data_IF_258437375707
#
_entry.id   IF_258437375707
#
_cell.length_a   1.000
_cell.length_b   1.000
_cell.length_c   1.000
_cell.angle_alpha   90.00
_cell.angle_beta   90.00
_cell.angle_gamma   90.00
#
_symmetry.space_group_name_H-M   'P 1'
#
loop_
_entity.id
_entity.type
_entity.pdbx_description
1 polymer ?
#
# COMPACT_ATOMS: atom_id res chain seq x y z
N UNK A 1 12.42 -27.90 -4.72
CA UNK A 1 10.97 -28.43 -5.09
C UNK A 1 10.66 -27.98 -3.86
N UNK A 2 10.20 -28.91 -2.98
CA UNK A 2 9.00 -29.19 -1.77
C UNK A 2 8.86 -27.73 -1.48
N UNK A 3 9.63 -26.56 -1.09
CA UNK A 3 10.08 -25.99 -0.42
C UNK A 3 9.03 -24.67 -1.24
N UNK A 4 9.67 -24.81 -3.10
CA UNK A 4 9.04 -23.56 -3.50
C UNK A 4 7.49 -23.89 -3.68
N UNK A 5 7.29 -25.19 -3.58
CA UNK A 5 6.00 -25.23 -3.84
C UNK A 5 4.83 -25.35 -2.93
N UNK A 6 5.47 -25.02 -2.03
CA UNK A 6 4.83 -25.03 -0.56
C UNK A 6 4.59 -23.53 -0.73
N UNK A 7 5.27 -22.32 -0.47
CA UNK A 7 5.45 -20.81 -1.04
C UNK A 7 4.38 -20.38 -1.79
N UNK A 8 4.18 -21.43 -3.19
CA UNK A 8 3.57 -20.95 -4.10
C UNK A 8 1.78 -21.17 -4.01
N UNK A 9 1.76 -22.54 -3.24
CA UNK A 9 0.43 -23.02 -3.26
C UNK A 9 0.01 -21.58 -1.94
N UNK A 10 0.53 -21.30 -0.52
CA UNK A 10 0.62 -20.44 0.29
C UNK A 10 0.64 -18.67 -0.12
N UNK A 11 1.25 -18.70 -1.09
CA UNK A 11 0.80 -17.35 -1.92
C UNK A 11 -0.80 -17.33 -2.75
N UNK A 12 -1.32 -18.49 -3.72
CA UNK A 12 -2.76 -19.12 -3.76
C UNK A 12 -3.25 -18.64 -2.96
N UNK A 13 -2.92 -19.27 -2.02
CA UNK A 13 -4.10 -19.41 -1.08
C UNK A 13 -4.41 -18.01 -0.09
N UNK A 14 -3.49 -16.78 -0.22
CA UNK A 14 -3.32 -15.50 -0.01
C UNK A 14 -4.94 -14.84 -0.99
N UNK A 15 -4.56 -15.12 -2.03
CA UNK A 15 -4.98 -14.58 -3.13
C UNK A 15 -6.36 -14.58 -3.46
N UNK A 16 -6.57 -15.97 -3.21
CA UNK A 16 -8.01 -16.28 -2.84
C UNK A 16 -8.75 -15.88 -1.82
N UNK A 17 -8.20 -16.18 -0.61
CA UNK A 17 -8.84 -15.78 0.80
C UNK A 17 -9.16 -13.90 0.42
N UNK A 18 -8.25 -12.76 -0.17
CA UNK A 18 -8.30 -11.64 -0.28
C UNK A 18 -10.14 -11.50 -1.45
N UNK A 19 -9.72 -12.45 -2.71
CA UNK A 19 -11.19 -12.39 -3.61
C UNK A 19 -12.22 -12.51 -2.95
N UNK A 20 -11.84 -13.82 -2.33
CA UNK A 20 -13.28 -13.62 -1.46
C UNK A 20 -13.83 -12.80 -0.19
N UNK A 21 -12.70 -12.82 0.59
CA UNK A 21 -13.36 -10.84 1.03
C UNK A 21 -13.58 -10.01 0.49
N UNK A 22 -13.18 -9.35 -0.60
CA UNK A 22 -13.64 -8.13 -1.52
C UNK A 22 -15.04 -8.82 -2.46
N UNK A 23 -15.19 -9.98 -2.56
CA UNK A 23 -16.61 -10.79 -2.88
C UNK A 23 -17.75 -10.44 -2.39
N UNK A 24 -17.48 -10.64 -0.89
CA UNK A 24 -18.64 -10.47 0.28
C UNK A 24 -18.86 -9.26 0.69
N UNK A 25 -18.02 -8.03 0.03
CA UNK A 25 -17.86 -6.88 0.52
C UNK A 25 -18.72 -6.36 -0.79
N UNK A 26 -19.88 -6.74 -1.33
CA UNK A 26 -20.93 -5.50 -2.39
C UNK A 26 -21.19 -4.23 -1.81
N UNK A 27 -20.23 -3.43 -1.59
CA UNK A 27 -21.34 -2.12 -1.15
C UNK A 27 -21.42 -1.28 -2.12
N UNK A 28 -22.53 -0.48 -2.47
CA UNK A 28 -22.80 0.27 -3.46
C UNK A 28 -22.17 1.53 -3.38
N UNK A 29 -21.45 1.65 -2.34
CA UNK A 29 -20.41 2.65 -2.02
C UNK A 29 -19.45 2.53 -1.09
N UNK A 30 -18.41 3.11 -2.17
CA UNK A 30 -16.69 2.83 -1.07
C UNK A 30 -16.25 4.19 -0.42
N UNK A 31 -15.96 4.14 0.94
CA UNK A 31 -15.22 4.99 1.36
C UNK A 31 -13.82 5.36 1.81
N UNK A 32 -13.03 6.34 0.99
CA UNK A 32 -11.42 6.53 1.53
C UNK A 32 -11.15 5.95 2.60
N UNK A 33 -9.90 5.47 3.12
CA UNK A 33 -9.27 5.26 4.36
C UNK A 33 -8.84 6.62 4.95
N UNK A 34 -9.02 6.87 6.88
CA UNK A 34 -8.94 8.05 6.87
C UNK A 34 -7.68 8.29 6.90
N UNK A 35 -6.76 7.89 6.67
CA UNK A 35 -5.02 8.92 6.49
C UNK A 35 -5.17 8.89 5.69
N UNK A 36 -5.54 8.71 4.36
CA UNK A 36 -5.76 9.05 2.81
C UNK A 36 -6.29 10.13 2.98
N UNK A 37 -7.26 10.53 3.58
CA UNK A 37 -7.95 12.01 3.54
C UNK A 37 -7.69 13.01 4.00
N UNK A 38 -6.96 11.74 5.23
CA UNK A 38 -6.25 13.51 5.69
C UNK A 38 -5.03 13.96 5.17
N UNK A 39 -4.26 13.00 4.35
CA UNK A 39 -3.16 13.30 3.55
C UNK A 39 -3.52 13.81 2.53
N UNK A 40 -4.12 13.47 1.35
CA UNK A 40 -4.55 14.03 0.19
C UNK A 40 -5.54 16.25 0.45
N UNK A 41 -5.91 15.71 1.92
CA UNK A 41 -7.37 17.29 2.08
C UNK A 41 -6.92 17.67 3.26
N UNK A 42 -5.85 17.52 4.25
CA UNK A 42 -5.31 18.01 4.87
C UNK A 42 -4.30 19.05 5.22
N UNK A 43 -4.33 19.84 5.92
CA UNK A 43 -3.15 21.11 5.93
C UNK A 43 -2.26 20.89 7.22
N UNK A 44 -1.40 19.70 7.52
CA UNK A 44 -0.61 19.51 8.81
C UNK A 44 0.77 20.61 8.42
N UNK A 45 1.33 21.00 9.47
CA UNK A 45 2.42 22.03 9.59
C UNK A 45 3.52 21.48 8.83
N UNK A 46 3.86 20.15 8.69
CA UNK A 46 4.55 19.03 8.27
C UNK A 46 4.82 18.50 7.16
N UNK A 47 3.53 18.77 6.57
CA UNK A 47 2.82 17.48 5.29
C UNK A 47 3.17 18.86 4.10
N UNK A 48 4.13 18.64 3.12
CA UNK A 48 4.70 19.26 1.87
C UNK A 48 3.89 18.52 0.56
N UNK A 49 2.65 18.79 1.31
CA UNK A 49 1.68 18.28 -0.29
C UNK A 49 1.09 19.96 -1.16
N UNK A 50 1.53 20.09 -2.01
CA UNK A 50 1.01 20.87 -2.53
C UNK A 50 -0.16 20.17 -3.85
N UNK A 51 -1.15 20.37 -3.39
CA UNK A 51 -2.66 20.32 -4.30
C UNK A 51 -3.30 20.72 -5.76
N UNK A 52 -2.16 21.36 -5.99
CA UNK A 52 -2.07 22.00 -7.39
C UNK A 52 -1.47 21.26 -7.87
N UNK A 53 -0.73 20.65 -8.03
CA UNK A 53 0.04 19.45 -8.30
C UNK A 53 -0.65 18.06 -8.64
N UNK A 54 -1.97 17.62 -8.46
CA UNK A 54 -2.50 16.82 -8.50
C UNK A 54 -3.64 16.62 -9.79
N UNK A 55 -4.25 18.11 -10.64
CA UNK A 55 -4.94 17.85 -11.37
C UNK A 55 -4.14 17.42 -12.70
N UNK A 56 -4.54 16.66 -13.44
CA UNK A 56 -3.68 15.47 -14.11
C UNK A 56 -2.76 14.52 -14.17
N UNK A 57 -2.05 15.01 -12.96
CA UNK A 57 -1.08 14.07 -12.28
C UNK A 57 -1.36 12.63 -12.26
N UNK A 58 -0.69 11.60 -12.82
CA UNK A 58 -0.53 10.04 -12.61
C UNK A 58 -0.71 9.62 -11.20
N UNK A 59 -1.13 8.97 -10.64
CA UNK A 59 -1.59 8.54 -9.52
C UNK A 59 -1.71 6.54 -9.61
N UNK A 60 -0.63 6.11 -8.73
CA UNK A 60 -0.68 4.28 -8.60
C UNK A 60 -1.33 4.39 -7.13
N UNK A 61 -2.75 3.75 -7.16
CA UNK A 61 -2.98 2.81 -6.00
C UNK A 61 -2.27 1.92 -5.77
N UNK A 62 -1.22 1.02 -5.47
CA UNK A 62 -0.78 -0.21 -5.25
C UNK A 62 -1.46 -1.00 -4.10
N UNK A 63 -1.82 -2.12 -4.55
CA UNK A 63 -2.54 -2.63 -3.74
C UNK A 63 -4.16 -2.12 -3.20
N UNK A 64 -4.35 -1.93 -4.22
CA UNK A 64 -5.70 -1.09 -4.22
C UNK A 64 -6.94 -2.08 -3.53
N UNK A 65 -6.91 -2.93 -3.26
CA UNK A 65 -8.29 -3.79 -3.16
C UNK A 65 -9.41 -3.30 -3.31
N UNK A 66 -10.79 -3.34 -2.73
CA UNK A 66 -11.82 -2.87 -2.93
C UNK A 66 -11.82 -1.14 -3.99
N UNK A 67 -10.56 -0.68 -4.11
CA UNK A 67 -10.83 0.52 -4.82
C UNK A 67 -11.31 1.65 -4.11
N UNK A 68 -11.62 1.36 -2.59
CA UNK A 68 -12.07 2.78 -1.76
C UNK A 68 -11.25 4.32 -1.49
N UNK A 69 -9.98 4.21 -2.37
CA UNK A 69 -9.63 5.23 -2.48
C UNK A 69 -9.41 6.13 -3.63
N UNK A 70 -9.94 5.33 -4.57
CA UNK A 70 -10.02 5.52 -6.29
C UNK A 70 -10.61 6.91 -6.78
N UNK A 71 -12.36 6.79 -5.75
CA UNK A 71 -13.06 8.30 -5.93
C UNK A 71 -12.75 9.66 -5.36
N UNK A 72 -11.81 9.56 -4.52
CA UNK A 72 -11.20 10.47 -4.23
C UNK A 72 -10.27 11.10 -4.85
N UNK A 73 -9.65 10.43 -4.94
CA UNK A 73 -8.48 10.80 -6.38
C UNK A 73 -8.46 11.16 -7.44
N UNK A 74 -9.65 10.69 -7.90
CA UNK A 74 -10.23 11.24 -8.80
C UNK A 74 -11.07 12.35 -8.87
N UNK A 75 -11.67 12.47 -7.71
CA UNK A 75 -12.33 13.62 -7.34
C UNK A 75 -11.16 14.98 -7.51
N UNK A 76 -9.82 14.58 -6.75
CA UNK A 76 -9.00 15.82 -6.68
C UNK A 76 -8.41 15.79 -8.11
N UNK A 77 -8.61 15.33 -8.94
CA UNK A 77 -8.13 15.53 -10.46
C UNK A 77 -7.15 14.81 -10.97
N UNK A 78 -6.89 13.53 -10.21
CA UNK A 78 -5.68 12.26 -10.92
C UNK A 78 -6.43 11.69 -11.95
N UNK A 79 -5.69 11.08 -12.72
CA UNK A 79 -5.42 9.99 -13.32
C UNK A 79 -5.18 8.90 -12.59
N UNK A 80 -6.22 8.00 -12.10
CA UNK A 80 -6.30 7.22 -11.25
C UNK A 80 -5.67 5.71 -12.07
N UNK A 81 -4.68 4.73 -11.63
CA UNK A 81 -4.32 3.85 -11.63
C UNK A 81 -4.17 2.74 -10.91
N UNK A 82 -3.65 1.57 -10.95
CA UNK A 82 -4.21 0.57 -9.64
C UNK A 82 -3.40 -0.55 -9.89
N UNK A 83 -3.07 -1.36 -9.05
CA UNK A 83 -2.35 -2.55 -9.25
C UNK A 83 -2.77 -3.54 -7.64
N UNK A 84 -2.82 -4.88 -8.14
CA UNK A 84 -3.16 -5.76 -7.19
C UNK A 84 -3.14 -6.99 -7.63
N UNK A 85 -2.76 -7.97 -6.70
CA UNK A 85 -1.99 -9.57 -6.57
C UNK A 85 -3.41 -10.73 -7.48
N UNK A 86 -4.48 -9.93 -7.77
CA UNK A 86 -5.46 -11.00 -8.67
C UNK A 86 -6.56 -10.50 -9.14
N UNK A 87 -6.26 -11.09 -10.44
CA UNK A 87 -7.49 -10.58 -11.95
C UNK A 87 -8.68 -10.41 -11.34
N UNK A 88 -9.35 -11.85 -10.15
CA UNK A 88 -10.62 -11.48 -9.58
C UNK A 88 -10.92 -10.03 -9.08
N UNK A 89 -10.08 -9.25 -7.79
CA UNK A 89 -10.24 -8.17 -7.31
C UNK A 89 -10.16 -7.33 -8.41
N UNK A 90 -8.95 -7.13 -9.50
CA UNK A 90 -9.32 -6.11 -10.39
C UNK A 90 -10.64 -5.90 -10.91
N UNK A 91 -11.37 -7.31 -11.61
CA UNK A 91 -12.50 -7.14 -11.97
C UNK A 91 -13.71 -6.47 -11.25
N UNK A 92 -13.74 -7.12 -9.92
CA UNK A 92 -14.70 -6.66 -9.24
C UNK A 92 -14.11 -5.32 -8.90
N UNK A 93 -13.23 -4.82 -8.69
CA UNK A 93 -12.99 -3.45 -8.60
C UNK A 93 -13.49 -2.29 -10.06
N UNK A 94 -13.10 -2.79 -11.01
CA UNK A 94 -13.33 -2.46 -12.04
C UNK A 94 -15.00 -2.03 -12.53
N UNK A 95 -15.41 -3.16 -11.81
CA UNK A 95 -16.98 -3.23 -12.45
C UNK A 95 -17.28 -1.62 -11.23
N UNK A 96 -16.89 -1.98 -10.18
CA UNK A 96 -17.18 -0.85 -8.88
C UNK A 96 -17.27 0.56 -9.47
N UNK A 97 -16.04 0.37 -10.60
CA UNK A 97 -15.87 1.85 -10.33
C UNK A 97 -16.35 2.59 -11.78
N UNK A 98 -16.61 1.36 -12.77
CA UNK A 98 -17.61 1.86 -13.89
C UNK A 98 -18.89 1.99 -13.27
N UNK A 99 -19.56 1.76 -12.07
CA UNK A 99 -20.89 2.06 -11.72
C UNK A 99 -20.82 3.26 -10.60
N UNK A 100 -19.65 3.68 -10.11
CA UNK A 100 -19.44 5.51 -9.26
C UNK A 100 -19.17 6.46 -10.94
N UNK A 101 -18.95 5.87 -11.98
CA UNK A 101 -18.35 7.01 -13.21
C UNK A 101 -16.69 7.18 -12.72
N UNK A 102 -15.96 6.23 -12.42
CA UNK A 102 -14.52 6.54 -12.07
C UNK A 102 -13.72 5.38 -13.06
N UNK A 103 -12.77 6.99 -13.79
CA UNK A 103 -12.27 6.26 -14.89
C UNK A 103 -11.10 5.57 -14.37
N UNK A 104 -10.56 4.39 -13.78
CA UNK A 104 -9.55 4.14 -14.06
C UNK A 104 -8.88 2.72 -14.96
N UNK A 105 -7.54 2.71 -14.21
CA UNK A 105 -6.78 1.63 -15.49
C UNK A 105 -6.02 0.70 -14.27
N UNK A 106 -6.64 -0.75 -14.04
CA UNK A 106 -6.36 -1.45 -13.13
C UNK A 106 -5.01 -3.16 -13.90
N UNK A 107 -4.41 -2.88 -13.28
CA UNK A 107 -3.48 -4.56 -13.77
C UNK A 107 -3.14 -5.23 -12.20
N UNK A 108 -3.24 -6.59 -12.62
CA UNK A 108 -2.24 -7.26 -12.13
C UNK A 108 -0.82 -7.68 -11.10
N UNK A 109 -0.36 -7.57 -10.82
CA UNK A 109 1.22 -7.85 -9.86
C UNK A 109 0.82 -7.44 -8.98
N UNK A 110 2.80 -6.99 -7.97
CA UNK A 110 2.81 -7.26 -6.85
C UNK A 110 3.65 -5.84 -6.21
N UNK A 111 3.79 -6.18 -4.91
CA UNK A 111 4.33 -5.18 -5.08
C UNK A 111 5.85 -4.83 -5.32
N UNK A 112 6.67 -6.15 -5.46
CA UNK A 112 8.21 -6.34 -5.95
C UNK A 112 8.08 -6.62 -7.58
N UNK A 113 7.03 -6.57 -8.10
CA UNK A 113 6.91 -6.44 -9.73
C UNK A 113 5.29 -5.77 -10.16
N UNK A 114 5.61 -4.37 -10.29
CA UNK A 114 4.83 -3.36 -10.64
C UNK A 114 4.48 -3.10 -12.97
N UNK A 115 3.79 -3.73 -12.68
CA UNK A 115 3.47 -4.14 -14.44
C UNK A 115 3.36 -2.94 -15.38
N UNK A 116 4.01 -1.77 -14.72
CA UNK A 116 4.35 -0.36 -15.34
C UNK A 116 5.67 -0.06 -15.51
N UNK A 117 6.08 1.18 -16.53
CA UNK A 117 6.91 1.02 -17.17
C UNK A 117 7.95 2.58 -15.95
N UNK A 118 9.10 2.68 -15.76
CA UNK A 118 10.26 3.44 -15.27
C UNK A 118 9.52 5.33 -15.38
N UNK A 119 9.32 5.30 -14.56
CA UNK A 119 8.78 6.70 -14.49
C UNK A 119 7.55 7.13 -14.71
N UNK A 120 6.10 6.17 -14.69
CA UNK A 120 4.98 6.12 -15.54
C UNK A 120 4.34 7.17 -14.40
N UNK A 121 4.80 7.62 -13.19
CA UNK A 121 3.43 7.86 -12.27
C UNK A 121 4.03 9.16 -11.46
N UNK A 122 3.39 10.32 -10.98
CA UNK A 122 3.32 11.68 -10.38
C UNK A 122 3.72 10.62 -9.32
N UNK A 123 2.67 9.97 -8.14
CA UNK A 123 2.49 9.63 -7.32
C UNK A 123 1.89 8.06 -6.97
N UNK A 124 2.69 7.56 -6.09
CA UNK A 124 1.90 6.35 -5.44
C UNK A 124 1.28 6.29 -4.24
N UNK A 125 0.61 5.80 -4.05
CA UNK A 125 -0.32 5.73 -2.85
C UNK A 125 -0.09 4.38 -2.33
N UNK A 126 0.28 3.54 -1.54
CA UNK A 126 -0.03 2.25 -1.00
C UNK A 126 -0.27 2.82 0.34
N UNK A 127 -1.50 2.03 0.67
CA UNK A 127 -2.45 2.05 1.48
C UNK A 127 -2.57 0.82 2.18
N UNK A 128 -1.79 0.62 3.33
CA UNK A 128 -2.02 -0.80 4.21
C UNK A 128 -1.41 -1.76 2.67
N UNK A 129 -0.89 -1.63 2.29
CA UNK A 129 -0.31 -2.67 0.83
C UNK A 129 1.27 -2.83 1.20
N UNK A 130 2.26 -1.77 1.04
CA UNK A 130 3.85 -2.07 0.74
C UNK A 130 4.85 -2.51 1.33
N UNK A 131 3.90 -2.74 2.32
CA UNK A 131 4.95 -3.33 3.86
C UNK A 131 4.48 -5.26 3.87
N UNK A 132 3.82 -5.85 3.03
CA UNK A 132 3.61 -7.38 2.28
C UNK A 132 4.87 -7.63 1.85
N UNK A 133 5.87 -8.40 1.94
CA UNK A 133 6.54 -8.94 1.89
C UNK A 133 6.20 -10.34 1.26
N UNK A 134 6.55 -10.61 -0.48
CA UNK A 134 6.21 -12.04 -0.95
C UNK A 134 7.34 -12.94 -0.62
N UNK A 135 7.18 -14.33 0.13
CA UNK A 135 7.86 -15.21 -0.23
C UNK A 135 9.04 -15.25 -1.03
N UNK A 136 10.07 -15.35 -0.82
CA UNK A 136 11.76 -15.39 -0.71
C UNK A 136 11.94 -13.68 -1.60
N UNK A 137 11.38 -12.68 -0.93
CA UNK A 137 11.38 -11.34 -1.60
C UNK A 137 11.82 -10.84 -0.53
N UNK A 138 12.18 -9.60 -0.66
CA UNK A 138 12.45 -8.50 0.55
C UNK A 138 11.64 -7.41 0.83
N UNK A 139 11.83 -6.54 1.60
CA UNK A 139 11.09 -5.13 1.68
C UNK A 139 11.74 -4.30 0.53
N UNK A 140 13.22 -4.52 0.37
CA UNK A 140 13.78 -3.23 -0.02
C UNK A 140 13.91 -3.92 -1.94
N UNK A 141 13.34 -4.89 -2.10
CA UNK A 141 12.66 -5.44 -3.64
C UNK A 141 10.83 -4.65 -4.12
N UNK A 142 10.29 -4.13 -2.65
CA UNK A 142 9.06 -3.68 -3.08
C UNK A 142 9.90 -2.25 -2.80
N UNK A 143 10.68 -2.06 -2.56
CA UNK A 143 10.94 0.17 -2.57
C UNK A 143 11.55 0.21 -3.77
N UNK A 144 12.15 -0.84 -4.54
CA UNK A 144 12.73 -0.49 -5.99
C UNK A 144 11.68 -0.25 -7.10
N UNK A 145 10.61 -1.44 -7.06
CA UNK A 145 9.76 -1.41 -7.58
C UNK A 145 8.73 -0.31 -7.57
N UNK A 146 8.62 0.78 -6.32
CA UNK A 146 7.96 1.56 -6.09
C UNK A 146 8.94 2.95 -6.76
N UNK A 147 10.13 2.70 -6.50
CA UNK A 147 11.13 4.05 -7.04
C UNK A 147 10.99 3.56 -8.45
N UNK A 148 11.03 2.37 -8.90
CA UNK A 148 11.31 2.79 -10.64
C UNK A 148 9.86 3.26 -10.88
N UNK A 149 8.61 3.00 -10.66
CA UNK A 149 7.45 3.23 -11.64
C UNK A 149 7.34 4.68 -10.78
N UNK A 150 7.53 5.54 -10.03
CA UNK A 150 7.96 7.05 -9.52
C UNK A 150 8.91 7.33 -10.59
N UNK A 151 8.49 8.30 -11.18
CA UNK A 151 8.99 10.18 -11.77
C UNK A 151 9.77 10.00 -10.92
N UNK A 152 11.24 11.06 -11.25
CA UNK A 152 12.10 11.58 -10.37
C UNK A 152 11.36 12.98 -10.04
N UNK A 153 11.67 13.57 -8.65
CA UNK A 153 11.01 14.15 -7.91
C UNK A 153 8.85 14.06 -7.90
N UNK A 154 8.78 12.26 -8.08
CA UNK A 154 7.74 11.83 -7.74
C UNK A 154 7.81 11.60 -6.34
N UNK A 155 5.94 11.62 -6.26
CA UNK A 155 5.72 11.21 -4.46
C UNK A 155 5.42 10.21 -4.36
N UNK A 156 5.95 9.23 -3.08
CA UNK A 156 5.50 8.14 -2.61
C UNK A 156 4.19 9.04 -0.99
N UNK A 157 3.22 8.32 -1.12
CA UNK A 157 2.28 8.44 0.19
C UNK A 157 2.37 7.12 0.30
N UNK A 158 2.45 6.25 1.62
CA UNK A 158 1.89 5.35 2.40
C UNK A 158 1.74 5.11 3.65
N UNK A 159 1.33 4.08 4.07
CA UNK A 159 1.26 3.61 5.45
C UNK A 159 2.30 2.27 5.65
N UNK A 160 2.77 2.11 6.88
CA UNK A 160 3.83 1.08 7.26
C UNK A 160 3.10 0.17 8.87
N UNK A 161 3.32 -0.74 8.74
CA UNK A 161 2.97 -1.21 9.84
C UNK A 161 3.71 -1.11 11.24
N UNK A 162 3.48 -0.62 12.37
CA UNK A 162 4.12 -0.04 13.55
C UNK A 162 4.50 -1.95 14.37
N UNK A 163 5.36 -1.97 15.27
CA UNK A 163 5.83 -2.98 15.54
C UNK A 163 5.47 -4.07 16.74
N UNK A 164 4.28 -2.49 17.25
CA UNK A 164 3.51 -3.14 18.48
C UNK A 164 2.31 -3.03 18.04
N UNK A 165 1.53 -3.03 16.65
CA UNK A 165 0.52 -3.31 16.39
C UNK A 165 -0.74 -4.31 16.65
N UNK A 166 -1.35 -4.29 16.86
CA UNK A 166 -2.23 -5.58 17.25
C UNK A 166 -2.11 -6.82 16.84
N UNK A 167 -1.85 -6.49 15.44
CA UNK A 167 -2.05 -7.50 13.80
C UNK A 167 -0.38 -8.71 14.09
N UNK A 168 0.62 -7.97 14.62
CA UNK A 168 2.17 -8.39 15.63
C UNK A 168 2.22 -8.95 16.39
N UNK A 169 1.37 -8.52 17.66
CA UNK A 169 1.15 -9.15 19.09
C UNK A 169 1.46 -10.90 19.13
N UNK A 170 1.00 -11.61 18.48
CA UNK A 170 1.44 -12.80 18.60
C UNK A 170 2.40 -13.32 16.76
N UNK A 171 2.81 -12.46 16.60
CA UNK A 171 3.28 -12.93 14.87
C UNK A 171 4.77 -13.46 15.75
N UNK A 172 5.09 -14.52 14.10
CA UNK A 172 6.44 -15.32 14.26
C UNK A 172 7.70 -14.24 14.00
N UNK A 173 8.69 -13.88 14.94
CA UNK A 173 9.86 -13.06 14.08
C UNK A 173 10.54 -13.69 12.86
N UNK A 174 10.92 -13.48 11.82
CA UNK A 174 11.14 -14.21 10.34
C UNK A 174 13.17 -13.77 10.53
N UNK A 175 12.94 -12.48 10.33
CA UNK A 175 13.82 -11.55 10.49
C UNK A 175 14.13 -10.07 11.70
N UNK A 176 15.11 -9.53 11.37
CA UNK A 176 15.38 -8.60 12.40
C UNK A 176 13.81 -7.49 11.18
N UNK A 177 13.01 -6.75 11.65
CA UNK A 177 12.02 -6.07 11.19
C UNK A 177 10.60 -6.90 10.31
N UNK A 178 11.06 -8.32 10.52
CA UNK A 178 10.52 -8.98 9.47
C UNK A 178 9.72 -10.15 10.20
N UNK A 179 7.85 -10.05 10.03
CA UNK A 179 7.15 -10.88 10.69
C UNK A 179 6.25 -11.83 10.02
N UNK A 180 6.22 -12.87 10.55
CA UNK A 180 4.84 -14.01 10.03
C UNK A 180 3.83 -14.09 10.88
N UNK A 181 2.48 -12.98 10.00
CA UNK A 181 1.32 -12.81 10.82
C UNK A 181 0.73 -14.82 10.81
N UNK A 182 0.36 -14.73 12.50
CA UNK A 182 -0.08 -15.94 12.81
C UNK A 182 -1.24 -16.22 13.28
N UNK A 183 -1.21 -15.14 13.84
CA UNK A 183 -2.86 -14.87 14.35
C UNK A 183 -3.59 -13.46 14.05
N UNK A 184 -4.78 -13.53 12.86
CA UNK A 184 -5.71 -12.25 12.11
C UNK A 184 -6.77 -12.89 12.48
N UNK A 185 -7.39 -11.60 14.11
CA UNK A 185 -9.11 -11.76 13.64
C UNK A 185 -10.11 -11.87 12.83
N UNK A 186 -9.19 -11.27 11.74
CA UNK A 186 -9.89 -11.39 10.56
C UNK A 186 -9.66 -12.57 9.70
N UNK A 187 -8.74 -13.26 10.27
CA UNK A 187 -8.24 -14.56 9.56
C UNK A 187 -7.88 -14.13 8.00
N UNK A 188 -7.57 -12.91 7.45
CA UNK A 188 -7.20 -12.84 6.19
C UNK A 188 -5.78 -12.28 6.18
N UNK A 189 -4.77 -12.16 6.66
CA UNK A 189 -3.50 -12.39 6.72
C UNK A 189 -2.74 -13.09 7.48
N UNK A 190 -3.23 -14.33 7.82
CA UNK A 190 -2.41 -15.44 8.48
C UNK A 190 -1.20 -15.86 7.35
N UNK A 191 -0.14 -15.92 7.98
CA UNK A 191 0.99 -16.91 7.35
C UNK A 191 1.34 -15.83 6.53
N UNK A 192 0.99 -14.43 5.96
CA UNK A 192 1.59 -12.97 5.45
C UNK A 192 2.93 -12.79 5.96
N UNK A 193 3.71 -12.53 5.57
CA UNK A 193 5.40 -11.28 5.87
C UNK A 193 4.85 -9.83 5.82
N UNK A 194 5.04 -9.67 7.19
CA UNK A 194 5.05 -7.87 7.44
C UNK A 194 6.39 -7.60 7.76
N UNK A 195 6.86 -6.25 6.78
CA UNK A 195 7.72 -6.02 7.24
C UNK A 195 7.36 -4.53 8.27
N UNK A 196 7.56 -4.60 9.17
CA UNK A 196 7.62 -3.66 10.14
C UNK A 196 8.38 -2.74 11.01
N UNK A 197 8.02 -1.68 11.16
CA UNK A 197 9.40 -0.43 11.96
C UNK A 197 8.39 -0.12 13.54
N UNK A 198 9.89 -0.07 14.23
CA UNK A 198 9.72 0.74 15.65
C UNK A 198 9.64 2.21 15.87
N UNK A 199 10.19 2.88 14.74
CA UNK A 199 10.33 4.22 14.81
C UNK A 199 10.51 4.80 13.61
N UNK A 200 10.12 6.10 13.38
CA UNK A 200 10.28 6.95 12.56
C UNK A 200 11.99 6.87 12.07
N UNK A 201 12.99 6.67 12.86
CA UNK A 201 14.21 6.88 12.35
C UNK A 201 14.48 5.77 11.30
N UNK A 202 14.16 4.73 11.91
CA UNK A 202 13.99 3.08 11.17
C UNK A 202 13.58 3.22 10.01
N UNK A 203 12.56 4.45 9.56
CA UNK A 203 11.72 4.22 8.24
C UNK A 203 12.56 5.32 7.34
N UNK A 204 12.88 6.18 8.00
CA UNK A 204 13.45 7.15 7.17
C UNK A 204 15.10 6.84 6.97
N UNK A 205 15.65 5.73 7.52
CA UNK A 205 16.95 4.81 7.12
C UNK A 205 17.09 3.92 6.29
N UNK A 206 16.35 3.22 6.43
CA UNK A 206 15.71 2.19 5.09
C UNK A 206 15.25 2.95 3.97
N UNK A 207 14.17 3.82 3.96
CA UNK A 207 13.66 4.49 2.66
C UNK A 207 15.01 5.42 1.93
N UNK A 208 15.40 6.08 3.45
CA UNK A 208 16.30 6.92 2.73
C UNK A 208 17.24 6.47 1.81
N UNK A 209 17.80 5.89 1.32
CA UNK A 209 18.09 4.96 -0.07
C UNK A 209 17.70 5.74 -1.42
N UNK A 210 16.37 5.82 -1.42
CA UNK A 210 15.55 5.73 -2.47
C UNK A 210 14.63 7.73 -2.56
N UNK A 211 14.54 8.12 -1.06
CA UNK A 211 13.34 8.93 -0.80
C UNK A 211 14.40 9.93 -0.36
N UNK A 212 13.59 11.11 0.16
CA UNK A 212 13.79 12.56 0.70
C UNK A 212 12.47 13.22 1.07
N UNK A 213 12.72 14.26 1.96
CA UNK A 213 11.40 15.17 2.03
C UNK A 213 10.23 14.34 2.87
N UNK A 214 10.99 13.90 3.68
CA UNK A 214 9.77 12.78 4.79
C UNK A 214 8.98 13.88 5.47
N UNK A 215 7.71 13.63 5.78
CA UNK A 215 6.88 13.63 6.28
C UNK A 215 6.00 12.78 6.97
N UNK A 216 6.54 12.42 8.57
CA UNK A 216 6.18 10.93 8.91
C UNK A 216 4.87 11.44 10.11
N UNK A 217 3.79 10.19 10.48
CA UNK A 217 3.07 10.36 11.23
C UNK A 217 2.49 9.27 11.90
N UNK A 218 1.61 9.13 13.10
CA UNK A 218 1.62 7.61 13.27
C UNK A 218 0.11 8.01 14.03
N UNK A 219 -0.86 7.13 13.40
CA UNK A 219 -2.29 6.78 13.72
C UNK A 219 -2.49 5.90 14.77
N UNK A 220 -3.19 5.80 15.72
CA UNK A 220 -3.24 4.97 16.90
C UNK A 220 -4.47 5.10 16.94
N UNK A 221 -5.02 3.85 16.70
CA UNK A 221 -6.79 3.68 16.95
C UNK A 221 -7.26 2.45 17.80
N UNK A 222 -8.24 2.52 18.87
CA UNK A 222 -8.61 1.59 19.11
C UNK A 222 -10.08 1.29 18.65
N UNK A 223 -10.40 0.22 17.82
CA UNK A 223 -11.71 0.38 17.14
C UNK A 223 -11.87 -1.20 17.95
N UNK A 224 -12.47 -0.85 18.86
CA UNK A 224 -13.58 -1.75 19.93
C UNK A 224 -12.56 -2.80 19.81
N UNK A 225 -11.58 -2.94 20.65
CA UNK A 225 -10.73 -3.64 21.17
C UNK A 225 -9.90 -4.26 19.98
N UNK A 226 -9.59 -3.68 18.95
CA UNK A 226 -8.87 -3.77 17.93
C UNK A 226 -7.81 -2.78 17.96
N UNK A 227 -6.21 -2.69 18.59
CA UNK A 227 -5.64 -1.34 18.79
C UNK A 227 -4.56 -1.43 17.98
N UNK A 228 -4.73 -0.96 16.24
CA UNK A 228 -4.12 -0.75 15.40
C UNK A 228 -3.19 1.15 15.64
N UNK A 229 -2.31 0.03 15.11
CA UNK A 229 -0.91 1.33 14.96
C UNK A 229 -0.72 1.27 13.81
N UNK A 230 -0.52 2.14 12.58
CA UNK A 230 -0.19 2.45 11.60
C UNK A 230 1.06 3.85 11.35
N UNK A 231 1.61 3.46 10.80
CA UNK A 231 3.01 4.78 10.43
C UNK A 231 2.54 4.94 9.21
N UNK A 232 2.13 6.54 8.91
CA UNK A 232 1.88 7.29 7.82
C UNK A 232 2.79 8.14 7.11
N UNK A 233 2.86 8.27 6.18
CA UNK A 233 4.33 9.27 5.60
C UNK A 233 3.82 9.55 4.29
N UNK A 234 4.67 11.01 3.96
CA UNK A 234 4.87 10.88 2.44
C UNK A 234 6.42 11.27 2.49
N UNK A 235 7.28 10.81 1.31
CA UNK A 235 8.30 11.49 0.51
C UNK A 235 8.34 11.70 -0.52
N UNK A 236 9.73 12.18 -1.62
CA UNK A 236 9.77 12.48 -2.85
C UNK A 236 10.59 11.75 -3.08
N UNK A 237 10.91 10.80 -4.45
CA UNK A 237 11.88 10.30 -4.70
C UNK A 237 12.85 11.32 -5.14
N UNK A 238 13.83 10.76 -4.37
CA UNK A 238 15.42 11.73 -5.16
C UNK A 238 15.43 11.67 -6.28
N UNK A 239 16.59 12.74 -6.83
CA UNK A 239 17.16 13.13 -7.86
C UNK A 239 18.32 12.10 -8.19
N UNK A 240 18.22 11.43 -9.41
CA UNK A 240 19.75 10.73 -9.88
C UNK A 240 20.41 11.31 -9.66
N UNK A 241 21.67 11.39 -8.88
CA UNK A 241 22.61 12.31 -9.20
C UNK A 241 23.48 13.44 -8.78
N UNK A 242 23.04 13.97 -7.64
CA UNK A 242 23.95 14.89 -7.08
C UNK A 242 25.38 14.46 -6.05
#
# INVERSE_FOLDING_TARGET
MAKMDSAREQEQSIREHYADFYAERDFAKVYPVEFVVRTLLGTYPQLKLDRQSFRGAKVLDLGFGDGRNMPLMHDLGFQVHGVEISQAICSLTRTRMEKLGVPVELAVGTNSLIPYEDGAFDFVLACHSCYYVAPGETFAHNLREITRVLRTGGRFIFSLAKSDSYILADAEIVSDGLYRITHDPYRLRNGSLFRAFASQKEIADELGTHFDDFALGLCENDYYGVYEKVWIGTCLKRQSGR
#
